data_IF_348644806291
#
_entry.id   IF_348644806291
#
_cell.length_a   1.000
_cell.length_b   1.000
_cell.length_c   1.000
_cell.angle_alpha   90.00
_cell.angle_beta   90.00
_cell.angle_gamma   90.00
#
_symmetry.space_group_name_H-M   'P 1'
#
loop_
_entity.id
_entity.type
_entity.pdbx_description
1 polymer ?
#
# COMPACT_ATOMS: atom_id res chain seq x y z
N UNK A 1 -20.99 14.43 5.10
CA UNK A 1 -20.55 15.54 4.08
C UNK A 1 -19.15 15.89 4.73
N UNK A 2 -18.14 16.08 3.74
CA UNK A 2 -16.89 16.24 4.02
C UNK A 2 -16.10 15.69 2.82
N UNK A 3 -15.91 14.73 2.67
CA UNK A 3 -15.36 13.45 1.93
C UNK A 3 -15.21 14.12 0.37
N UNK A 4 -16.04 15.38 -0.03
CA UNK A 4 -15.74 15.90 -1.55
C UNK A 4 -14.70 16.54 -1.90
N UNK A 5 -14.30 16.85 -0.89
CA UNK A 5 -13.05 18.40 -1.04
C UNK A 5 -11.48 18.11 -0.79
N UNK A 6 -11.32 16.71 -0.25
CA UNK A 6 -10.22 15.84 -0.14
C UNK A 6 -9.91 15.95 -1.86
N UNK A 7 -10.54 15.48 -2.46
CA UNK A 7 -10.42 15.29 -3.93
C UNK A 7 -10.14 15.97 -4.76
N UNK A 8 -10.19 17.96 -4.52
CA UNK A 8 -9.80 19.04 -5.34
C UNK A 8 -8.71 18.72 -5.24
N UNK A 9 -7.81 18.55 -4.44
CA UNK A 9 -5.70 19.06 -4.81
C UNK A 9 -5.51 17.01 -5.04
N UNK A 10 -6.32 16.53 -4.75
CA UNK A 10 -5.61 15.01 -5.38
C UNK A 10 -5.62 14.82 -6.55
N UNK A 11 -7.13 14.82 -7.09
CA UNK A 11 -7.37 14.99 -8.73
C UNK A 11 -8.49 15.87 -9.64
N UNK A 12 -7.37 17.36 -9.26
CA UNK A 12 -7.59 18.41 -10.04
C UNK A 12 -7.00 18.16 -11.56
N UNK A 13 -6.38 17.06 -11.35
CA UNK A 13 -5.34 16.63 -12.95
C UNK A 13 -5.84 15.56 -13.18
N UNK A 14 -7.23 14.87 -13.10
CA UNK A 14 -8.04 14.17 -13.83
C UNK A 14 -9.43 15.08 -14.11
N UNK A 15 -9.24 16.29 -13.44
CA UNK A 15 -10.55 17.20 -14.09
C UNK A 15 -9.97 17.54 -15.05
N UNK A 16 -8.61 18.49 -14.80
CA UNK A 16 -7.82 19.38 -15.71
C UNK A 16 -7.13 18.48 -16.72
N UNK A 17 -7.22 17.98 -18.03
CA UNK A 17 -6.05 17.13 -18.60
C UNK A 17 -4.97 17.51 -19.20
N UNK A 18 -4.29 16.84 -18.97
CA UNK A 18 -2.75 17.45 -19.34
C UNK A 18 -3.01 17.66 -21.01
N UNK A 19 -1.73 18.52 -20.83
CA UNK A 19 -1.86 19.26 -22.65
C UNK A 19 -1.21 17.78 -23.48
N UNK A 20 -1.59 18.36 -24.84
CA UNK A 20 -1.89 17.39 -25.74
C UNK A 20 -0.07 16.93 -26.47
N UNK A 21 0.43 15.82 -26.22
CA UNK A 21 1.35 15.45 -26.72
C UNK A 21 2.87 15.51 -25.60
N UNK A 22 2.55 15.32 -24.55
CA UNK A 22 3.19 15.38 -23.61
C UNK A 22 3.61 14.23 -22.48
N UNK A 23 5.01 13.55 -22.80
CA UNK A 23 4.77 12.05 -22.29
C UNK A 23 4.38 12.24 -20.66
N UNK A 24 3.81 11.09 -19.99
CA UNK A 24 3.09 10.64 -19.35
C UNK A 24 3.86 10.47 -17.80
N UNK A 25 5.39 10.26 -17.63
CA UNK A 25 6.18 10.62 -16.84
C UNK A 25 6.25 12.36 -16.35
N UNK A 26 6.59 12.79 -17.42
CA UNK A 26 7.04 14.16 -17.20
C UNK A 26 5.29 14.98 -16.25
N UNK A 27 3.91 14.61 -16.67
CA UNK A 27 3.27 15.16 -16.41
C UNK A 27 2.89 14.48 -14.50
N UNK A 28 3.24 12.83 -14.43
CA UNK A 28 3.18 12.56 -13.07
C UNK A 28 4.19 13.37 -12.27
N UNK A 29 5.19 13.82 -12.58
CA UNK A 29 6.36 14.40 -11.90
C UNK A 29 6.36 15.82 -11.30
N UNK A 30 5.19 16.74 -12.36
CA UNK A 30 4.66 17.94 -12.30
C UNK A 30 3.92 17.44 -11.13
N UNK A 31 2.90 16.59 -11.50
CA UNK A 31 1.39 16.41 -9.98
C UNK A 31 2.05 15.65 -8.69
N UNK A 32 3.36 15.28 -8.61
CA UNK A 32 4.41 15.32 -7.54
C UNK A 32 5.39 16.02 -7.09
N UNK A 33 5.53 16.96 -7.97
CA UNK A 33 6.19 18.61 -7.24
C UNK A 33 5.09 19.35 -6.83
N UNK A 34 4.26 19.59 -7.45
CA UNK A 34 3.05 20.61 -6.79
C UNK A 34 2.82 21.08 -5.55
N UNK A 35 2.88 19.52 -4.60
CA UNK A 35 2.62 20.14 -3.10
C UNK A 35 3.30 20.93 -2.57
N UNK A 36 4.74 20.76 -3.24
CA UNK A 36 6.27 21.75 -2.46
C UNK A 36 5.62 23.30 -3.25
N UNK A 37 4.83 23.96 -4.12
CA UNK A 37 4.53 24.57 -5.09
C UNK A 37 3.50 25.48 -3.50
N UNK A 38 2.32 23.95 -4.00
CA UNK A 38 1.30 24.61 -2.45
C UNK A 38 1.74 25.21 -1.13
N UNK A 39 2.92 24.51 -0.93
CA UNK A 39 3.30 25.32 0.59
C UNK A 39 4.09 26.37 0.72
N UNK A 40 4.43 26.61 -0.48
CA UNK A 40 5.12 27.79 -0.34
C UNK A 40 4.46 28.78 -0.92
N UNK A 41 3.09 28.92 -1.35
CA UNK A 41 2.02 29.63 -1.38
C UNK A 41 1.33 29.78 -0.38
N UNK A 42 0.97 28.53 0.57
CA UNK A 42 1.01 28.70 2.19
C UNK A 42 1.48 29.63 3.29
N UNK A 43 2.85 29.34 2.69
CA UNK A 43 3.65 29.92 3.78
C UNK A 43 3.92 31.09 3.59
N UNK A 44 3.50 32.09 2.51
CA UNK A 44 3.92 33.01 1.63
C UNK A 44 2.67 33.76 2.31
N UNK A 45 1.35 33.00 3.10
CA UNK A 45 0.36 33.93 3.28
C UNK A 45 -0.07 35.29 2.55
N UNK A 46 -0.19 35.16 0.91
CA UNK A 46 -0.11 36.32 0.02
C UNK A 46 0.54 35.80 -1.30
N UNK A 47 0.19 36.78 -2.69
CA UNK A 47 1.31 36.12 -3.77
C UNK A 47 2.34 36.17 -3.99
N UNK A 48 2.36 34.91 -4.59
CA UNK A 48 3.84 34.39 -5.20
C UNK A 48 3.77 34.54 -6.58
N UNK A 49 4.90 35.15 -6.65
CA UNK A 49 5.57 35.48 -8.37
C UNK A 49 5.29 33.90 -9.29
N UNK A 50 4.80 33.84 -10.18
CA UNK A 50 4.67 33.05 -11.27
C UNK A 50 6.29 32.26 -11.70
N UNK A 51 7.64 33.17 -11.72
CA UNK A 51 8.77 32.67 -12.00
C UNK A 51 9.74 32.38 -10.60
N UNK A 52 9.51 32.30 -9.62
CA UNK A 52 9.23 31.76 -7.98
C UNK A 52 8.87 30.43 -7.95
N UNK A 53 7.33 30.26 -8.38
CA UNK A 53 6.79 28.62 -8.48
C UNK A 53 7.41 28.01 -9.40
N UNK A 54 8.20 28.59 -10.51
CA UNK A 54 8.64 27.71 -11.69
C UNK A 54 9.86 27.24 -10.82
N UNK A 55 10.75 28.21 -10.50
CA UNK A 55 12.24 27.74 -9.83
C UNK A 55 11.64 26.59 -8.79
N UNK A 56 10.93 26.68 -7.90
CA UNK A 56 10.44 25.74 -7.06
C UNK A 56 10.25 24.26 -7.77
N UNK A 57 9.80 24.49 -8.60
CA UNK A 57 8.71 23.16 -9.01
C UNK A 57 10.30 22.38 -9.86
N UNK A 58 10.61 23.67 -10.73
CA UNK A 58 11.92 22.59 -11.81
C UNK A 58 13.38 22.26 -10.56
N UNK A 59 13.51 22.69 -9.26
CA UNK A 59 14.21 22.30 -8.16
C UNK A 59 13.31 21.05 -7.96
N UNK A 60 12.28 21.08 -7.60
CA UNK A 60 11.89 19.81 -6.98
C UNK A 60 12.02 18.36 -7.87
N UNK A 61 11.38 18.71 -8.64
CA UNK A 61 11.85 17.79 -10.18
C UNK A 61 12.73 17.09 -10.17
N UNK A 62 13.86 18.21 -10.46
CA UNK A 62 15.09 17.54 -10.19
C UNK A 62 15.78 16.77 -9.09
N UNK A 63 15.10 17.18 -7.71
CA UNK A 63 15.52 16.24 -6.78
C UNK A 63 14.70 14.68 -6.96
N UNK A 64 13.21 14.77 -7.70
CA UNK A 64 12.97 13.50 -7.41
C UNK A 64 13.67 12.50 -8.43
N UNK A 65 14.20 12.98 -9.56
CA UNK A 65 14.99 12.43 -10.27
C UNK A 65 16.80 11.64 -9.91
N UNK A 66 16.86 12.23 -8.95
CA UNK A 66 18.17 12.30 -7.88
C UNK A 66 17.79 10.82 -7.45
N UNK A 67 16.23 11.37 -6.41
CA UNK A 67 15.94 10.23 -5.40
C UNK A 67 15.58 8.80 -5.98
N UNK A 68 15.29 9.45 -7.64
CA UNK A 68 14.80 8.20 -8.65
C UNK A 68 16.45 7.23 -8.96
N UNK A 69 17.32 7.96 -9.02
CA UNK A 69 18.39 7.40 -9.86
C UNK A 69 19.40 6.81 -8.73
N UNK A 70 18.81 6.89 -7.55
CA UNK A 70 19.65 6.80 -5.96
C UNK A 70 19.44 5.31 -5.68
N UNK A 71 18.26 4.78 -5.96
CA UNK A 71 17.62 3.65 -5.97
C UNK A 71 19.16 2.33 -5.90
N UNK A 72 19.32 1.47 -5.16
CA UNK A 72 20.42 0.90 -5.35
C UNK A 72 20.06 -0.69 -5.66
N UNK A 73 20.57 -1.02 -7.27
CA UNK A 73 20.03 -2.21 -7.42
C UNK A 73 20.80 -2.85 -6.41
N UNK A 74 20.82 -3.95 -5.72
CA UNK A 74 21.46 -4.96 -4.84
C UNK A 74 21.89 -5.63 -5.52
N UNK A 75 23.43 -5.53 -5.96
CA UNK A 75 24.60 -6.49 -6.08
C UNK A 75 24.85 -7.68 -5.73
N UNK A 76 23.46 -8.34 -6.04
CA UNK A 76 23.39 -9.92 -5.78
C UNK A 76 24.15 -10.89 -7.11
N UNK A 77 25.67 -11.02 -7.20
CA UNK A 77 25.75 -11.64 -8.66
C UNK A 77 26.35 -12.98 -8.75
N UNK A 78 25.58 -13.28 -9.66
CA UNK A 78 25.58 -14.47 -10.26
C UNK A 78 25.16 -14.32 -11.82
N UNK A 79 26.54 -14.85 -12.37
CA UNK A 79 26.80 -14.45 -14.29
C UNK A 79 25.92 -15.35 -14.71
N UNK A 80 25.30 -14.72 -15.48
CA UNK A 80 25.16 -15.35 -16.95
C UNK A 80 25.32 -14.25 -17.95
N UNK A 81 25.77 -14.60 -19.13
CA UNK A 81 27.22 -14.45 -19.94
C UNK A 81 26.24 -13.43 -21.09
N UNK A 82 27.13 -12.20 -21.28
CA UNK A 82 26.84 -11.62 -22.70
C UNK A 82 25.76 -11.44 -23.94
N UNK A 83 25.61 -10.88 -24.10
CA UNK A 83 24.22 -10.89 -25.50
C UNK A 83 24.96 -9.10 -25.98
N UNK A 84 25.52 -8.84 -26.95
CA UNK A 84 25.21 -7.41 -27.05
C UNK A 84 24.25 -7.11 -28.18
N UNK A 85 23.24 -6.27 -27.71
CA UNK A 85 22.46 -5.07 -28.23
C UNK A 85 21.48 -4.24 -27.53
N UNK A 86 21.13 -3.27 -27.61
CA UNK A 86 20.59 -2.21 -27.72
C UNK A 86 20.56 -1.49 -26.61
N UNK A 87 20.08 -0.37 -26.29
CA UNK A 87 20.15 1.46 -25.60
C UNK A 87 21.48 1.18 -24.22
N UNK A 88 22.20 2.31 -24.63
CA UNK A 88 22.68 2.63 -23.37
C UNK A 88 21.59 3.67 -23.48
N UNK A 89 21.79 3.80 -21.84
CA UNK A 89 20.20 4.84 -21.75
C UNK A 89 20.71 6.80 -22.12
N UNK A 90 19.79 6.88 -23.00
CA UNK A 90 20.04 7.95 -23.50
C UNK A 90 20.25 8.86 -22.22
N UNK A 91 21.30 10.25 -22.48
CA UNK A 91 21.16 11.14 -21.37
C UNK A 91 20.10 11.59 -21.53
N UNK A 92 19.64 11.77 -20.23
CA UNK A 92 18.63 12.75 -19.32
C UNK A 92 18.25 13.75 -20.63
N UNK A 93 17.59 13.57 -21.46
CA UNK A 93 17.09 14.59 -22.00
C UNK A 93 16.93 15.94 -21.53
N UNK A 94 17.89 16.97 -21.49
CA UNK A 94 17.41 18.21 -21.51
C UNK A 94 15.84 18.80 -21.25
N UNK A 95 15.30 18.23 -20.23
CA UNK A 95 14.09 18.72 -19.71
C UNK A 95 13.86 20.96 -20.22
N UNK A 96 13.71 21.01 -21.35
CA UNK A 96 14.01 22.54 -21.64
C UNK A 96 13.13 22.77 -20.51
N UNK A 97 13.05 24.16 -20.09
CA UNK A 97 12.68 25.13 -19.18
C UNK A 97 11.15 25.45 -19.58
N UNK A 98 11.40 25.37 -20.55
CA UNK A 98 9.94 25.73 -21.33
C UNK A 98 8.56 24.57 -21.09
N UNK A 99 9.33 23.62 -20.83
CA UNK A 99 7.89 22.31 -20.88
C UNK A 99 7.64 22.66 -19.39
N UNK A 100 8.91 22.97 -18.19
CA UNK A 100 8.42 22.83 -16.80
C UNK A 100 7.75 24.23 -16.75
N UNK A 101 7.88 25.10 -17.15
CA UNK A 101 6.72 26.48 -17.70
C UNK A 101 5.46 25.76 -17.78
N UNK A 102 5.34 25.51 -18.72
CA UNK A 102 4.22 24.72 -19.25
C UNK A 102 3.76 24.06 -18.44
N UNK A 103 4.07 23.08 -17.94
CA UNK A 103 3.52 22.03 -16.46
C UNK A 103 2.96 23.15 -15.68
N UNK A 104 3.96 24.46 -15.58
CA UNK A 104 3.07 24.87 -14.06
C UNK A 104 2.06 25.53 -14.17
N UNK A 105 2.17 25.86 -15.68
CA UNK A 105 1.31 27.02 -15.79
C UNK A 105 -0.53 25.68 -16.17
N UNK A 106 -0.23 24.96 -16.37
CA UNK A 106 -0.96 23.75 -16.83
C UNK A 106 -1.32 23.42 -15.16
N UNK A 107 -0.74 23.15 -14.00
CA UNK A 107 -1.34 23.01 -12.68
C UNK A 107 -1.56 24.10 -12.05
N UNK A 108 -0.98 25.50 -12.16
CA UNK A 108 -1.49 26.36 -11.88
C UNK A 108 -3.32 26.95 -11.94
N UNK A 109 -3.37 26.62 -13.35
CA UNK A 109 -4.82 26.50 -14.11
C UNK A 109 -5.90 25.64 -13.75
N UNK A 110 -5.11 24.62 -13.40
CA UNK A 110 -6.04 23.21 -13.08
C UNK A 110 -6.04 23.36 -11.40
N UNK A 111 -5.79 24.08 -10.60
CA UNK A 111 -5.92 24.52 -9.24
C UNK A 111 -7.08 25.34 -9.52
N UNK A 112 -6.42 26.64 -10.26
CA UNK A 112 -7.53 27.91 -10.15
C UNK A 112 -9.05 27.19 -10.69
N UNK A 113 -9.26 26.45 -11.99
CA UNK A 113 -10.54 26.02 -12.05
C UNK A 113 -11.26 25.39 -11.23
N UNK A 114 -10.51 24.32 -10.18
CA UNK A 114 -11.14 24.07 -8.77
C UNK A 114 -11.54 25.10 -7.77
N UNK A 115 -10.78 26.62 -8.00
CA UNK A 115 -10.77 27.26 -6.90
C UNK A 115 -10.10 27.25 -6.04
N UNK A 116 -9.14 26.30 -5.93
CA UNK A 116 -8.16 26.32 -5.26
C UNK A 116 -7.25 27.73 -5.37
N UNK A 117 -6.81 28.54 -5.70
CA UNK A 117 -6.17 29.42 -6.08
C UNK A 117 -6.32 30.39 -7.01
N UNK A 118 -6.00 31.51 -7.08
CA UNK A 118 -6.32 32.67 -8.32
C UNK A 118 -4.88 33.02 -8.69
N UNK A 119 -5.23 33.44 -10.22
CA UNK A 119 -3.79 34.24 -11.01
C UNK A 119 -4.10 35.21 -11.67
N UNK A 120 -3.30 36.27 -11.45
CA UNK A 120 -3.59 37.66 -11.69
C UNK A 120 -2.30 37.98 -11.41
N UNK A 121 -1.68 39.20 -12.65
CA UNK A 121 -0.60 39.46 -12.38
C UNK A 121 1.02 39.11 -12.53
N UNK A 122 0.95 37.95 -12.98
CA UNK A 122 2.16 37.12 -13.18
C UNK A 122 2.32 36.41 -11.44
N UNK A 123 1.25 36.46 -11.02
CA UNK A 123 1.56 36.11 -9.45
C UNK A 123 0.32 34.84 -8.73
N UNK A 124 0.46 33.80 -8.62
CA UNK A 124 -0.90 33.04 -7.68
C UNK A 124 -0.91 33.13 -5.83
N UNK A 125 -2.05 33.15 -5.95
CA UNK A 125 -2.52 33.22 -4.81
C UNK A 125 -3.12 32.39 -4.42
N UNK A 126 -3.19 31.66 -3.06
CA UNK A 126 -4.18 30.62 -2.59
C UNK A 126 -5.78 31.41 -2.25
N UNK A 127 -6.94 30.88 -2.67
CA UNK A 127 -7.98 31.09 -1.68
C UNK A 127 -8.05 30.55 -0.46
N UNK A 128 -9.06 31.00 0.77
CA UNK A 128 -9.69 30.43 1.67
C UNK A 128 -9.61 28.61 1.19
N UNK A 129 -10.63 27.87 0.51
CA UNK A 129 -10.32 27.27 -0.01
C UNK A 129 -9.22 26.47 0.12
N UNK A 130 -8.51 26.99 -0.40
CA UNK A 130 -7.05 26.30 -1.35
C UNK A 130 -6.42 26.32 0.16
N UNK A 131 -6.19 27.38 0.90
CA UNK A 131 -5.62 27.81 2.24
C UNK A 131 -5.93 26.81 2.97
N UNK A 132 -7.28 26.39 2.87
CA UNK A 132 -7.83 24.90 4.43
C UNK A 132 -7.33 23.90 3.45
N UNK A 133 -7.32 23.18 2.89
CA UNK A 133 -7.00 22.30 1.38
C UNK A 133 -5.70 22.23 2.06
N UNK A 134 -4.84 22.76 1.92
CA UNK A 134 -3.34 22.94 1.74
C UNK A 134 -2.68 22.81 3.60
N UNK A 135 -3.63 23.46 4.61
CA UNK A 135 -3.60 23.42 5.84
C UNK A 135 -4.41 21.64 6.34
N UNK A 136 -5.23 21.53 5.84
CA UNK A 136 -5.84 19.95 5.83
C UNK A 136 -4.44 19.09 5.96
N UNK A 137 -3.75 18.76 4.54
CA UNK A 137 -2.64 18.12 4.01
C UNK A 137 -1.92 18.09 5.51
N UNK A 138 -1.15 19.27 5.18
CA UNK A 138 -0.34 19.89 6.51
C UNK A 138 -0.73 19.19 7.82
N UNK A 139 -1.72 19.60 8.41
CA UNK A 139 -2.09 19.37 9.84
C UNK A 139 -1.93 17.71 9.66
N UNK A 140 -2.65 16.85 8.36
CA UNK A 140 -2.66 15.16 8.22
C UNK A 140 -1.18 14.66 8.04
N UNK A 141 0.09 15.22 7.98
CA UNK A 141 1.20 15.27 7.76
C UNK A 141 1.47 15.34 8.95
N UNK A 142 1.55 16.40 9.85
CA UNK A 142 2.10 16.92 10.79
C UNK A 142 1.15 15.78 12.43
N UNK A 143 0.45 15.20 12.23
CA UNK A 143 -0.56 14.47 13.31
C UNK A 143 0.00 13.19 12.76
N UNK A 144 0.11 12.84 11.49
CA UNK A 144 1.06 11.83 10.96
C UNK A 144 2.44 11.66 11.78
N UNK A 145 3.05 12.77 11.68
CA UNK A 145 4.53 13.01 12.08
C UNK A 145 4.43 12.52 13.52
N UNK A 146 3.58 12.70 14.10
CA UNK A 146 3.25 12.70 15.62
C UNK A 146 2.72 11.49 16.08
N UNK A 147 2.87 10.50 15.18
CA UNK A 147 2.40 9.08 15.46
C UNK A 147 3.56 8.43 16.62
N UNK A 148 2.26 7.92 17.31
CA UNK A 148 2.92 7.38 18.97
C UNK A 148 4.44 6.72 18.85
N UNK A 149 4.34 6.02 17.77
CA UNK A 149 5.17 4.75 17.62
C UNK A 149 6.36 5.19 16.58
N UNK A 150 6.01 6.73 15.54
CA UNK A 150 7.11 7.07 14.73
C UNK A 150 7.51 6.54 13.20
N UNK A 151 6.46 5.74 12.81
CA UNK A 151 6.75 4.53 11.91
C UNK A 151 6.71 5.47 10.33
N UNK A 152 6.42 6.73 10.45
CA UNK A 152 6.22 7.70 9.11
C UNK A 152 7.46 7.29 8.22
N UNK A 153 8.74 7.07 8.14
CA UNK A 153 9.67 7.06 7.38
C UNK A 153 9.61 5.26 6.98
N UNK A 154 9.54 4.80 7.88
CA UNK A 154 9.84 3.03 7.43
C UNK A 154 9.30 2.67 6.38
N UNK A 155 9.70 1.31 5.71
CA UNK A 155 9.51 0.90 4.95
C UNK A 155 7.76 0.15 5.50
N UNK A 156 7.20 -0.03 4.58
CA UNK A 156 5.58 -0.51 4.30
C UNK A 156 5.95 -2.15 5.71
N UNK A 157 6.89 -2.36 5.35
CA UNK A 157 7.43 -4.21 5.62
C UNK A 157 7.60 -3.97 7.55
N UNK A 158 7.87 -2.75 7.54
CA UNK A 158 8.52 -2.13 9.21
C UNK A 158 7.33 -1.57 9.62
N UNK A 159 6.57 -0.84 9.09
CA UNK A 159 5.84 -0.36 9.45
C UNK A 159 4.83 -1.22 9.95
N UNK A 160 4.15 -2.50 9.19
CA UNK A 160 3.27 -3.00 9.34
C UNK A 160 3.78 -4.15 10.77
N UNK A 161 4.78 -4.62 10.73
CA UNK A 161 5.55 -5.03 11.72
C UNK A 161 5.77 -4.28 13.12
N UNK A 162 5.94 -3.20 13.64
CA UNK A 162 5.86 -2.27 13.91
C UNK A 162 4.65 -2.12 14.58
N UNK A 163 3.43 -2.18 13.78
CA UNK A 163 1.99 -2.06 14.31
C UNK A 163 1.38 -2.98 14.91
N UNK A 164 2.21 -4.51 14.72
CA UNK A 164 1.46 -5.48 14.91
C UNK A 164 0.84 -6.06 16.46
N UNK A 165 1.37 -5.46 17.75
CA UNK A 165 1.36 -5.34 18.61
C UNK A 165 0.20 -3.91 19.01
N UNK A 166 -0.36 -3.76 18.48
CA UNK A 166 -1.12 -2.60 18.22
C UNK A 166 -2.51 -2.76 18.43
N UNK A 167 -3.37 -2.07 19.09
CA UNK A 167 -4.80 -2.11 19.01
C UNK A 167 -5.58 -1.59 17.49
N UNK A 168 -6.52 -2.06 17.16
CA UNK A 168 -6.85 -1.86 15.86
C UNK A 168 -7.04 -0.22 15.47
N UNK A 169 -7.80 0.55 16.49
CA UNK A 169 -7.61 1.89 16.10
C UNK A 169 -6.31 2.81 15.60
N UNK A 170 -5.19 2.62 17.00
CA UNK A 170 -4.07 2.73 17.05
C UNK A 170 -2.97 2.57 15.71
N UNK A 171 -3.11 1.06 15.27
CA UNK A 171 -2.43 1.01 14.30
C UNK A 171 -3.13 1.46 12.93
N UNK A 172 -4.85 1.36 12.73
CA UNK A 172 -4.62 2.51 11.49
C UNK A 172 -4.55 3.89 11.78
N UNK A 173 -4.65 4.41 13.05
CA UNK A 173 -3.96 5.47 13.06
C UNK A 173 -2.74 6.04 12.39
N UNK A 174 -1.37 4.67 12.87
CA UNK A 174 -0.21 4.68 12.03
C UNK A 174 -0.23 4.32 10.78
N UNK A 175 -1.17 3.84 10.27
CA UNK A 175 -1.37 3.51 8.48
C UNK A 175 -1.45 4.91 8.33
N UNK A 176 -2.56 5.97 8.59
CA UNK A 176 -2.85 6.86 7.98
C UNK A 176 -1.68 7.84 8.05
N UNK A 177 -1.13 7.67 9.01
CA UNK A 177 0.01 8.32 9.27
C UNK A 177 1.15 8.11 8.04
N UNK A 178 1.68 6.76 7.87
CA UNK A 178 2.51 6.00 6.88
C UNK A 178 1.93 6.50 5.83
N UNK A 179 1.01 6.32 5.43
CA UNK A 179 0.38 7.05 3.84
C UNK A 179 0.52 8.34 3.63
N UNK A 180 0.16 9.19 4.32
CA UNK A 180 -0.01 10.61 4.21
C UNK A 180 1.71 11.54 3.89
N UNK A 181 2.61 10.41 4.19
CA UNK A 181 4.06 10.71 3.75
C UNK A 181 4.80 10.41 2.37
N UNK A 182 3.34 9.47 1.40
CA UNK A 182 4.03 9.03 0.25
C UNK A 182 2.56 9.27 -0.56
N UNK A 183 2.82 9.09 -2.00
CA UNK A 183 2.19 9.25 -2.98
C UNK A 183 1.17 7.43 -2.83
N UNK A 184 0.03 7.46 -3.14
CA UNK A 184 -1.07 6.52 -3.09
C UNK A 184 -0.86 5.45 -3.82
N UNK A 185 0.04 5.51 -5.32
CA UNK A 185 0.41 4.30 -5.77
C UNK A 185 1.43 4.11 -5.67
N UNK A 186 2.48 4.48 -5.07
CA UNK A 186 3.49 3.65 -4.34
C UNK A 186 3.04 3.38 -3.16
N UNK A 187 2.31 3.69 -2.21
CA UNK A 187 2.10 3.12 -1.35
C UNK A 187 1.30 1.67 -1.28
N UNK A 188 0.46 1.77 -1.92
CA UNK A 188 -0.30 0.37 -2.70
C UNK A 188 1.00 -0.50 -3.08
N UNK A 189 1.85 0.02 -4.24
CA UNK A 189 2.69 -0.67 -4.61
C UNK A 189 3.64 -1.38 -3.90
N UNK A 190 3.77 -0.84 -2.72
CA UNK A 190 4.77 -1.31 -1.29
C UNK A 190 3.63 -2.12 -0.87
N UNK A 191 2.30 -2.03 -0.25
CA UNK A 191 1.88 -2.85 1.01
C UNK A 191 1.72 -4.38 -0.14
N UNK A 192 1.25 -4.05 -1.15
CA UNK A 192 0.86 -5.59 -2.36
C UNK A 192 2.54 -6.09 -1.98
N UNK A 193 3.45 -5.36 -2.14
CA UNK A 193 5.09 -6.29 -2.81
C UNK A 193 5.01 -6.56 -1.02
N UNK A 194 4.86 -6.01 0.05
CA UNK A 194 4.79 -6.64 1.20
C UNK A 194 3.47 -8.22 1.04
N UNK A 195 2.65 -7.63 1.04
CA UNK A 195 1.82 -9.07 1.38
C UNK A 195 1.70 -10.55 -0.27
N UNK A 196 2.73 -9.73 -1.06
CA UNK A 196 3.18 -11.46 -1.78
C UNK A 196 4.22 -12.00 -1.24
N UNK A 197 4.78 -11.21 -0.42
CA UNK A 197 5.80 -12.22 0.88
C UNK A 197 5.31 -13.40 1.33
N UNK A 198 6.60 -13.70 2.37
CA UNK A 198 6.19 -15.42 3.04
C UNK A 198 5.80 -15.19 3.91
N UNK A 199 5.69 -13.76 5.07
CA UNK A 199 5.31 -13.56 6.27
C UNK A 199 4.09 -13.15 6.24
N UNK A 200 3.30 -14.55 6.97
CA UNK A 200 1.55 -14.70 6.72
C UNK A 200 0.91 -13.14 7.72
N UNK A 201 1.59 -13.18 8.78
CA UNK A 201 1.42 -12.17 9.35
C UNK A 201 1.13 -10.70 8.62
N UNK A 202 2.10 -10.19 8.27
CA UNK A 202 2.53 -9.36 7.42
C UNK A 202 1.68 -9.05 6.39
N UNK A 203 1.13 -10.33 5.28
CA UNK A 203 0.02 -10.34 4.26
C UNK A 203 -1.04 -10.22 4.82
N UNK A 204 -1.44 -10.03 6.02
CA UNK A 204 -3.15 -9.63 7.06
C UNK A 204 -2.87 -8.35 6.66
N UNK A 205 -1.56 -7.72 7.39
CA UNK A 205 -1.86 -6.04 8.01
C UNK A 205 -1.56 -5.46 6.63
N UNK A 206 -0.72 -5.86 5.55
CA UNK A 206 -1.10 -5.30 4.34
C UNK A 206 -2.24 -4.96 3.94
N UNK A 207 -3.11 -5.95 3.86
CA UNK A 207 -4.37 -5.60 3.39
C UNK A 207 -5.74 -5.13 4.29
N UNK A 208 -5.51 -4.93 6.20
CA UNK A 208 -5.78 -4.10 6.43
C UNK A 208 -5.13 -2.23 6.48
N UNK A 209 -4.32 -2.11 5.74
CA UNK A 209 -3.47 -1.39 5.76
C UNK A 209 -4.27 -0.49 4.14
N UNK A 210 -4.85 -1.43 3.09
CA UNK A 210 -5.11 -1.29 2.01
C UNK A 210 -6.71 -0.63 2.18
N UNK A 211 -7.28 -1.22 3.42
CA UNK A 211 -8.37 -0.67 3.70
C UNK A 211 -8.61 0.59 4.17
N UNK A 212 -7.37 1.11 4.71
CA UNK A 212 -7.36 2.40 4.92
C UNK A 212 -7.32 3.17 3.93
N UNK A 213 -6.28 2.99 2.55
CA UNK A 213 -6.38 3.56 1.20
C UNK A 213 -7.53 3.62 1.14
N UNK A 214 -8.75 2.72 0.35
CA UNK A 214 -9.61 2.25 0.41
C UNK A 214 -9.45 2.70 -1.29
N UNK A 215 -11.06 3.65 -2.14
CA UNK A 215 -10.75 3.31 -3.41
C UNK A 215 -9.71 3.14 -3.92
N UNK A 216 -8.94 4.08 -4.09
CA UNK A 216 -7.94 4.31 -5.35
C UNK A 216 -6.83 3.14 -5.35
N UNK A 217 -7.27 2.16 -3.98
CA UNK A 217 -6.13 0.51 -4.14
C UNK A 217 -7.14 -0.36 -4.91
N UNK A 218 -8.50 -0.26 -5.17
CA UNK A 218 -9.20 -0.81 -5.88
C UNK A 218 -8.68 -1.44 -7.39
N UNK A 219 -8.60 -0.70 -7.68
CA UNK A 219 -7.71 -1.26 -9.55
C UNK A 219 -6.66 -2.87 -9.12
N UNK A 220 -5.81 -2.12 -7.74
CA UNK A 220 -4.57 -2.66 -8.15
C UNK A 220 -4.72 -4.06 -7.11
N UNK A 221 -6.21 -3.75 -6.21
CA UNK A 221 -6.68 -4.97 -5.21
C UNK A 221 -7.63 -6.36 -6.17
N UNK A 222 -8.03 -5.21 -7.22
CA UNK A 222 -8.53 -6.44 -8.47
C UNK A 222 -7.68 -7.27 -9.14
N UNK A 223 -6.87 -6.50 -9.42
CA UNK A 223 -5.81 -7.21 -10.57
C UNK A 223 -4.81 -8.27 -9.50
N UNK A 224 -4.83 -8.47 -8.22
CA UNK A 224 -3.89 -9.29 -7.21
C UNK A 224 -5.01 -11.20 -6.81
N UNK A 225 -6.03 -10.48 -7.19
CA UNK A 225 -7.46 -11.82 -7.40
C UNK A 225 -7.01 -13.11 -8.04
N UNK A 226 -6.33 -12.39 -9.00
CA UNK A 226 -5.34 -13.95 -9.71
C UNK A 226 -4.06 -14.69 -9.08
N UNK A 227 -3.53 -14.10 -8.01
CA UNK A 227 -2.67 -14.69 -6.96
C UNK A 227 -3.09 -15.12 -6.09
N UNK A 228 -2.41 -16.61 -6.06
CA UNK A 228 -3.26 -17.53 -5.10
C UNK A 228 -2.71 -17.38 -3.79
N UNK A 229 -2.06 -16.53 -3.31
CA UNK A 229 -1.75 -16.02 -2.26
C UNK A 229 -2.24 -15.02 -1.75
N UNK A 230 -2.75 -14.29 -2.59
CA UNK A 230 -2.92 -12.90 -2.11
C UNK A 230 -5.09 -12.97 -2.01
N UNK A 231 -5.48 -14.34 -3.09
CA UNK A 231 -6.61 -13.97 -3.52
C UNK A 231 -7.57 -14.15 -2.56
N UNK A 232 -7.57 -15.12 -1.74
CA UNK A 232 -8.71 -14.81 -0.27
C UNK A 232 -8.45 -13.62 0.15
N UNK A 233 -7.52 -12.98 0.99
CA UNK A 233 -7.26 -11.55 0.75
C UNK A 233 -8.24 -10.59 0.20
N UNK A 234 -7.66 -10.51 -1.36
CA UNK A 234 -8.73 -9.39 -2.36
C UNK A 234 -10.00 -9.78 -2.22
N UNK A 235 -10.63 -11.14 -2.47
CA UNK A 235 -11.76 -11.45 -2.44
C UNK A 235 -12.36 -10.32 -0.91
N UNK A 236 -12.07 -10.77 0.16
CA UNK A 236 -12.48 -10.15 1.56
C UNK A 236 -12.67 -8.72 1.07
N UNK A 237 -11.53 -8.02 0.81
CA UNK A 237 -11.22 -6.36 0.62
C UNK A 237 -11.76 -5.97 -0.56
N UNK A 238 -12.54 -6.49 -1.56
CA UNK A 238 -13.40 -6.13 -2.53
C UNK A 238 -14.82 -6.04 -2.08
N UNK A 239 -15.40 -7.41 -1.65
CA UNK A 239 -16.61 -7.64 -0.68
C UNK A 239 -16.90 -6.50 0.05
N UNK A 240 -16.20 -6.29 0.92
CA UNK A 240 -16.25 -4.99 2.27
C UNK A 240 -16.00 -3.56 1.21
N UNK A 241 -15.40 -3.25 0.27
CA UNK A 241 -15.29 -2.50 -0.33
C UNK A 241 -16.46 -1.81 -1.46
N UNK A 242 -16.82 -3.43 -1.61
CA UNK A 242 -18.50 -3.11 -2.80
C UNK A 242 -19.89 -2.92 -1.79
N UNK A 243 -19.71 -2.77 -0.53
CA UNK A 243 -20.30 -3.19 0.42
C UNK A 243 -21.13 -4.43 1.21
N UNK A 244 -20.79 -5.19 1.17
CA UNK A 244 -21.12 -6.61 1.59
C UNK A 244 -21.40 -6.61 3.31
N UNK A 245 -22.31 -7.16 3.48
CA UNK A 245 -21.88 -7.15 5.72
C UNK A 245 -20.63 -8.19 5.87
N UNK A 246 -20.35 -7.38 7.04
CA UNK A 246 -19.10 -8.41 7.35
C UNK A 246 -19.39 -9.58 8.15
N UNK A 247 -20.91 -9.09 8.24
CA UNK A 247 -21.24 -11.06 8.88
C UNK A 247 -21.39 -11.91 7.57
N UNK A 248 -21.01 -11.81 6.64
CA UNK A 248 -21.27 -12.60 5.26
C UNK A 248 -20.18 -12.94 5.02
N UNK A 249 -19.30 -12.48 5.13
CA UNK A 249 -17.89 -12.07 4.61
C UNK A 249 -17.38 -13.70 4.50
N UNK A 250 -18.12 -15.11 5.41
CA UNK A 250 -17.69 -15.78 5.04
C UNK A 250 -17.91 -17.05 3.92
N UNK A 251 -18.93 -15.90 3.62
CA UNK A 251 -19.88 -16.67 2.28
C UNK A 251 -19.33 -16.27 0.72
N UNK A 252 -18.41 -14.93 0.87
CA UNK A 252 -17.70 -14.95 -0.44
C UNK A 252 -16.46 -15.36 -0.40
N UNK A 253 -16.07 -16.12 0.02
CA UNK A 253 -14.65 -17.43 -0.28
C UNK A 253 -15.69 -18.96 -0.33
N UNK A 254 -15.07 -19.45 -1.12
CA UNK A 254 -14.87 -20.95 -1.44
C UNK A 254 -14.36 -21.66 -0.37
N UNK A 255 -14.97 -23.13 0.23
CA UNK A 255 -14.11 -23.72 0.85
C UNK A 255 -12.93 -23.92 1.12
N UNK A 256 -12.14 -23.98 -0.37
CA UNK A 256 -10.52 -24.07 -0.84
C UNK A 256 -9.94 -22.96 -0.34
N UNK A 257 -10.71 -21.24 -0.72
CA UNK A 257 -9.80 -20.28 0.06
C UNK A 257 -9.99 -20.07 1.34
N UNK A 258 -11.02 -20.10 2.20
CA UNK A 258 -11.31 -20.08 3.46
C UNK A 258 -10.28 -21.32 3.74
N UNK A 259 -10.39 -22.12 3.66
CA UNK A 259 -9.08 -23.17 4.29
C UNK A 259 -7.73 -22.60 4.13
N UNK A 260 -7.27 -22.10 2.55
CA UNK A 260 -5.84 -21.06 2.27
C UNK A 260 -5.98 -20.17 3.82
N UNK A 261 -6.75 -19.33 3.59
CA UNK A 261 -6.98 -18.25 4.84
C UNK A 261 -6.73 -18.72 6.55
N UNK A 262 -7.73 -19.66 6.48
CA UNK A 262 -7.68 -20.38 8.22
C UNK A 262 -6.05 -20.87 8.12
N UNK A 263 -5.07 -21.34 7.14
CA UNK A 263 -3.94 -21.74 7.45
C UNK A 263 -2.69 -20.91 6.89
N UNK A 264 -3.36 -19.83 6.66
CA UNK A 264 -1.95 -18.32 6.99
C UNK A 264 -2.40 -17.66 8.01
N UNK A 265 -3.63 -17.58 8.28
CA UNK A 265 -3.73 -17.24 9.44
C UNK A 265 -3.05 -17.95 10.68
N UNK A 266 -2.94 -19.22 10.89
CA UNK A 266 -2.33 -20.08 11.73
C UNK A 266 -1.15 -19.99 11.58
N UNK A 267 -0.42 -19.92 10.37
CA UNK A 267 0.91 -19.34 10.39
C UNK A 267 1.24 -17.84 10.54
N UNK A 268 0.57 -17.17 10.88
CA UNK A 268 1.05 -15.75 11.25
C UNK A 268 0.71 -15.92 13.10
N UNK A 269 -0.53 -16.69 13.19
CA UNK A 269 -0.26 -16.72 15.06
C UNK A 269 0.95 -18.20 15.68
N UNK A 270 1.64 -18.66 14.52
CA UNK A 270 3.06 -19.34 14.85
C UNK A 270 4.00 -18.64 14.97
N UNK A 271 4.24 -18.01 14.24
CA UNK A 271 5.15 -17.24 14.30
C UNK A 271 5.37 -15.59 14.83
N UNK A 272 3.91 -15.54 15.06
CA UNK A 272 4.23 -13.92 15.74
C UNK A 272 2.78 -13.96 17.02
N UNK A 273 2.19 -14.82 17.07
CA UNK A 273 1.40 -14.65 18.36
C UNK A 273 2.01 -15.82 19.40
N UNK A 274 1.00 -16.04 19.82
CA UNK A 274 1.02 -16.79 21.82
C UNK A 274 0.59 -18.03 21.55
N UNK A 275 1.43 -19.40 21.95
CA UNK A 275 1.01 -20.30 21.54
C UNK A 275 -0.28 -20.82 21.89
N UNK A 276 -0.87 -20.11 23.25
CA UNK A 276 -2.41 -20.64 23.66
C UNK A 276 -2.89 -20.04 22.50
N UNK A 277 -2.75 -18.96 21.65
CA UNK A 277 -3.84 -18.37 20.20
C UNK A 277 -4.41 -19.84 19.25
N UNK A 278 -2.86 -19.92 19.11
CA UNK A 278 -2.81 -21.07 18.04
C UNK A 278 -3.56 -22.62 18.35
N UNK A 279 -4.00 -22.47 19.25
CA UNK A 279 -4.83 -23.95 19.62
C UNK A 279 -6.37 -23.34 19.52
N UNK A 280 -6.53 -22.24 20.40
CA UNK A 280 -7.99 -21.50 20.33
C UNK A 280 -8.43 -21.35 18.67
N UNK A 281 -7.38 -21.02 17.91
CA UNK A 281 -7.40 -21.21 16.78
C UNK A 281 -8.00 -22.49 15.53
N UNK A 282 -7.12 -23.58 16.01
CA UNK A 282 -8.10 -24.88 16.05
C UNK A 282 -9.13 -24.74 16.34
N UNK A 283 -9.71 -24.60 17.55
CA UNK A 283 -11.15 -24.36 18.07
C UNK A 283 -11.64 -24.22 17.27
N UNK A 284 -11.60 -22.82 16.43
CA UNK A 284 -12.46 -22.12 16.03
C UNK A 284 -12.40 -22.37 14.52
N UNK A 285 -11.90 -23.57 13.91
CA UNK A 285 -11.86 -23.78 12.16
C UNK A 285 -13.25 -23.96 12.34
N UNK A 286 -14.01 -23.89 11.19
CA UNK A 286 -15.34 -24.30 11.13
C UNK A 286 -15.85 -25.47 10.36
N UNK A 287 -15.28 -26.38 10.68
CA UNK A 287 -15.47 -27.87 10.51
C UNK A 287 -16.00 -28.72 11.39
N UNK A 288 -17.09 -29.41 11.01
CA UNK A 288 -17.55 -30.31 12.33
C UNK A 288 -16.67 -31.58 13.26
N UNK A 289 -15.33 -31.43 12.62
CA UNK A 289 -14.24 -32.72 13.15
C UNK A 289 -12.89 -32.36 12.87
N UNK A 290 -12.12 -32.81 13.77
CA UNK A 290 -10.69 -32.04 13.98
C UNK A 290 -10.26 -33.17 12.35
N UNK A 291 -10.48 -34.71 11.98
CA UNK A 291 -10.12 -35.17 11.29
C UNK A 291 -10.41 -35.29 9.09
N UNK A 292 -11.49 -34.58 9.53
CA UNK A 292 -12.31 -33.50 8.26
C UNK A 292 -11.21 -32.58 7.80
N UNK A 293 -10.89 -31.22 8.99
CA UNK A 293 -10.15 -30.26 9.02
C UNK A 293 -8.82 -30.58 8.51
N UNK A 294 -8.39 -31.82 9.62
CA UNK A 294 -6.75 -32.16 8.53
C UNK A 294 -6.78 -32.58 7.11
N UNK A 295 -7.22 -33.40 6.46
CA UNK A 295 -7.86 -33.68 5.53
C UNK A 295 -7.81 -32.51 4.19
N UNK A 296 -8.70 -31.35 4.66
CA UNK A 296 -8.47 -30.53 4.08
C UNK A 296 -7.27 -29.18 3.94
N UNK A 297 -6.63 -28.97 5.04
CA UNK A 297 -5.50 -28.43 5.52
C UNK A 297 -4.41 -28.76 4.70
N UNK A 298 -4.57 -30.40 4.52
CA UNK A 298 -3.18 -31.46 3.60
C UNK A 298 -3.75 -30.94 2.29
N UNK A 299 -5.27 -30.94 1.57
CA UNK A 299 -5.30 -30.73 0.25
C UNK A 299 -4.83 -29.45 -0.54
N UNK A 300 -5.35 -28.54 0.53
CA UNK A 300 -5.14 -27.02 -0.07
C UNK A 300 -3.72 -26.30 -0.43
N UNK A 301 -3.17 -27.02 -0.25
CA UNK A 301 -1.70 -26.82 -1.02
C UNK A 301 -0.90 -25.53 -0.30
N UNK A 302 -1.27 -24.66 0.80
CA UNK A 302 -0.35 -23.89 1.40
C UNK A 302 0.98 -23.88 1.86
N UNK A 303 1.75 -23.03 1.52
CA UNK A 303 3.08 -23.44 1.52
C UNK A 303 3.78 -23.62 3.26
N UNK A 304 2.59 -23.25 3.90
CA UNK A 304 3.02 -23.13 5.12
C UNK A 304 2.31 -24.26 5.93
N UNK A 305 1.87 -25.11 5.12
CA UNK A 305 0.95 -26.52 6.02
C UNK A 305 1.73 -26.98 6.53
N UNK A 306 2.95 -27.80 6.36
CA UNK A 306 3.86 -28.32 7.28
C UNK A 306 3.82 -27.63 8.99
N UNK A 307 4.81 -26.55 8.71
CA UNK A 307 4.82 -25.71 9.52
C UNK A 307 3.82 -25.40 10.91
N UNK A 308 2.49 -25.12 10.01
CA UNK A 308 1.67 -25.05 10.91
C UNK A 308 1.20 -26.48 11.76
N UNK A 309 1.22 -27.40 10.77
CA UNK A 309 0.43 -28.20 11.32
C UNK A 309 1.49 -29.04 12.49
N UNK A 310 3.41 -28.94 12.49
CA UNK A 310 4.23 -29.13 13.71
C UNK A 310 3.70 -28.28 14.78
N UNK A 311 3.76 -26.61 14.81
CA UNK A 311 3.38 -25.97 15.54
C UNK A 311 1.71 -26.28 16.10
N UNK A 312 1.16 -26.63 15.61
CA UNK A 312 0.08 -27.10 16.40
C UNK A 312 -0.03 -28.53 17.26
N UNK A 313 0.80 -29.24 16.83
CA UNK A 313 1.04 -31.00 17.38
C UNK A 313 1.80 -30.17 18.60
N UNK A 314 2.53 -29.08 19.14
CA UNK A 314 3.45 -28.96 20.02
C UNK A 314 2.55 -28.18 20.83
N UNK A 315 1.71 -27.15 20.31
CA UNK A 315 0.84 -26.56 21.33
C UNK A 315 -0.43 -27.13 22.03
N UNK A 316 -0.71 -28.34 20.77
CA UNK A 316 -2.11 -28.94 21.44
C UNK A 316 -1.86 -29.65 23.02
N UNK A 317 -3.03 -29.72 23.78
CA UNK A 317 -3.16 -30.48 24.98
C UNK A 317 -2.90 -31.90 25.01
N UNK A 318 -4.36 -31.98 24.52
CA UNK A 318 -4.19 -33.94 24.41
C UNK A 318 -3.36 -34.20 23.37
N UNK A 319 -2.86 -35.49 24.03
CA UNK A 319 -1.91 -36.20 23.45
C UNK A 319 -2.35 -36.74 22.38
N UNK A 320 -3.81 -37.21 21.95
CA UNK A 320 -4.39 -38.06 21.03
C UNK A 320 -4.40 -36.92 19.48
N UNK A 321 -5.18 -36.03 19.93
CA UNK A 321 -5.26 -35.15 19.07
C UNK A 321 -3.87 -34.26 18.21
N UNK A 322 -2.89 -34.11 19.51
CA UNK A 322 -1.04 -34.00 18.95
C UNK A 322 -0.76 -35.07 17.91
N UNK A 323 -0.63 -36.36 18.43
CA UNK A 323 -0.38 -37.46 17.53
C UNK A 323 -0.63 -37.51 15.63
N UNK A 324 -2.28 -36.86 15.56
CA UNK A 324 -2.96 -37.51 15.25
C UNK A 324 -2.27 -35.69 14.04
N UNK A 325 -2.35 -35.26 14.55
CA UNK A 325 -1.69 -33.74 13.83
C UNK A 325 -0.60 -34.14 13.01
N UNK A 326 0.67 -34.59 14.76
CA UNK A 326 1.90 -34.63 14.02
C UNK A 326 1.84 -35.88 12.49
N UNK A 327 1.18 -36.74 12.69
CA UNK A 327 0.84 -37.58 11.35
C UNK A 327 0.84 -36.81 10.08
N UNK A 328 -0.67 -36.35 10.17
CA UNK A 328 -0.84 -35.39 8.95
C UNK A 328 -0.06 -34.31 8.33
N UNK A 329 1.04 -33.65 9.36
CA UNK A 329 2.36 -32.97 8.74
C UNK A 329 3.17 -34.11 8.00
N UNK A 330 3.27 -35.62 8.53
CA UNK A 330 4.55 -36.22 8.29
C UNK A 330 3.76 -36.68 6.45
N UNK A 331 2.58 -36.93 6.64
CA UNK A 331 2.00 -37.49 5.04
C UNK A 331 1.88 -36.15 3.83
N UNK A 332 1.81 -34.66 4.83
CA UNK A 332 2.00 -33.42 3.73
C UNK A 332 3.69 -34.17 3.39
N UNK A 333 4.35 -34.09 4.12
CA UNK A 333 5.80 -33.95 3.85
C UNK A 333 6.49 -35.16 2.98
N UNK A 334 5.89 -36.40 3.23
CA UNK A 334 6.25 -37.98 2.16
C UNK A 334 5.35 -37.63 1.05
N UNK A 335 4.20 -36.95 0.95
CA UNK A 335 3.58 -37.02 -0.33
C UNK A 335 4.01 -36.10 -1.19
N UNK A 336 4.38 -34.71 -1.24
CA UNK A 336 5.21 -33.90 -2.29
C UNK A 336 6.08 -34.49 -2.79
N UNK A 337 6.05 -34.82 -3.65
CA UNK A 337 7.29 -35.18 -4.82
C UNK A 337 6.94 -34.69 -6.14
#
# INVERSE_FOLDING_TARGET
MLRGWVALFDAWSLVHAAPEGIETGAVAEAVEAVPQVLSLLQLSAGPVSVPALLDLLAQRIAELHEERCEVPYGAGRAAVESAPGTGRPAPAQDRGADLDALLLDWALEGLAAVGALTLGNGHATLTPLGNWAVWVKLEQICVAAQSPAGNIEQSAADMLLGCARLTPGPARAEYRAWLAARTVGSAVAELLAVARGEDALLRGLAFEALRVVGAPAEPEVRAVVTSPSLRPYALLWLAEYEGADPDDAQEILSREEATWLWVDTAAAVADHGETGLLVRHLDSAVQGTVPALLDEVRAVGHPRTVQVLVALAAAHPDPALAKAVRRAAFQVHTGGA
#
